data_IF_862215287661
#
_entry.id   IF_862215287661
#
_cell.length_a   1.000
_cell.length_b   1.000
_cell.length_c   1.000
_cell.angle_alpha   90.00
_cell.angle_beta   90.00
_cell.angle_gamma   90.00
#
_symmetry.space_group_name_H-M   'P 1'
#
loop_
_entity.id
_entity.type
_entity.pdbx_description
1 polymer ?
#
# COMPACT_ATOMS: atom_id res chain seq x y z
N UNK A 1 28.24 -20.98 25.23
CA UNK A 1 27.80 -20.04 25.21
C UNK A 1 27.32 -19.21 24.31
N UNK A 2 28.62 -18.58 23.17
CA UNK A 2 29.02 -17.57 22.52
C UNK A 2 28.34 -18.05 21.23
N UNK A 3 27.90 -19.25 20.83
CA UNK A 3 27.30 -19.37 19.40
C UNK A 3 25.67 -19.41 19.56
N UNK A 4 25.03 -18.95 20.79
CA UNK A 4 23.48 -18.92 21.07
C UNK A 4 22.88 -17.53 20.21
N UNK A 5 24.07 -16.51 20.67
CA UNK A 5 24.11 -14.88 20.52
C UNK A 5 23.63 -14.82 18.33
N UNK A 6 24.46 -15.56 17.58
CA UNK A 6 24.29 -15.43 16.17
C UNK A 6 22.76 -15.79 15.80
N UNK A 7 22.68 -17.58 16.53
CA UNK A 7 21.54 -18.10 15.85
C UNK A 7 20.39 -17.40 16.35
N UNK A 8 20.22 -16.72 17.70
CA UNK A 8 19.04 -15.83 17.91
C UNK A 8 18.92 -14.63 17.08
N UNK A 9 20.00 -14.20 16.70
CA UNK A 9 20.03 -12.59 15.74
C UNK A 9 19.68 -13.45 14.15
N UNK A 10 19.65 -14.07 13.75
CA UNK A 10 19.59 -15.16 12.41
C UNK A 10 18.15 -14.81 12.08
N UNK A 11 17.78 -15.75 13.48
CA UNK A 11 16.30 -15.95 13.63
C UNK A 11 15.56 -14.72 13.44
N UNK A 12 15.51 -13.79 14.23
CA UNK A 12 14.84 -12.47 14.42
C UNK A 12 15.15 -11.66 13.34
N UNK A 13 16.63 -11.65 12.45
CA UNK A 13 16.34 -11.05 10.99
C UNK A 13 15.45 -11.80 10.42
N UNK A 14 15.44 -13.05 10.01
CA UNK A 14 14.45 -14.00 9.72
C UNK A 14 13.10 -13.91 9.49
N UNK A 15 12.86 -13.64 10.79
CA UNK A 15 11.25 -13.16 11.07
C UNK A 15 11.11 -11.93 10.82
N UNK A 16 11.89 -10.97 11.13
CA UNK A 16 11.76 -9.47 10.08
C UNK A 16 11.50 -9.71 8.83
N UNK A 17 12.40 -10.59 8.35
CA UNK A 17 12.09 -10.40 6.74
C UNK A 17 11.16 -11.02 6.22
N UNK A 18 10.53 -12.70 7.06
CA UNK A 18 9.24 -12.81 6.92
C UNK A 18 7.91 -11.87 6.61
N UNK A 19 8.09 -11.60 7.76
CA UNK A 19 7.02 -10.39 8.50
C UNK A 19 7.11 -9.14 7.48
N UNK A 20 8.05 -8.26 7.38
CA UNK A 20 8.22 -7.55 5.73
C UNK A 20 7.50 -7.95 4.29
N UNK A 21 7.86 -9.24 4.53
CA UNK A 21 7.40 -9.78 2.55
C UNK A 21 6.03 -9.82 2.90
N UNK A 22 5.26 -10.54 4.15
CA UNK A 22 4.16 -11.07 3.78
C UNK A 22 3.55 -9.38 4.15
N UNK A 23 3.52 -8.66 4.89
CA UNK A 23 3.53 -7.17 5.16
C UNK A 23 3.23 -6.29 3.96
N UNK A 24 3.98 -6.94 2.84
CA UNK A 24 4.28 -6.23 1.01
C UNK A 24 3.18 -6.86 0.66
N UNK A 25 2.84 -7.89 0.62
CA UNK A 25 1.58 -9.05 -0.15
C UNK A 25 0.25 -7.79 0.53
N UNK A 26 0.25 -7.86 1.42
CA UNK A 26 -1.37 -6.87 2.24
C UNK A 26 -1.30 -5.65 1.52
N UNK A 27 -0.53 -4.62 1.71
CA UNK A 27 -0.26 -3.40 1.16
C UNK A 27 -0.35 -3.98 -0.13
N UNK A 28 0.12 -4.30 -1.01
CA UNK A 28 0.01 -4.79 -2.30
C UNK A 28 -1.13 -4.60 -2.48
N UNK A 29 -2.03 -5.76 -2.43
CA UNK A 29 -3.21 -5.59 -2.13
C UNK A 29 -4.11 -4.96 -2.36
N UNK A 30 -4.00 -4.24 -1.03
CA UNK A 30 -4.76 -3.14 -0.91
C UNK A 30 -4.37 -2.31 -1.69
N UNK A 31 -3.21 -1.77 -2.05
CA UNK A 31 -2.84 -0.37 -3.00
C UNK A 31 -3.63 -1.19 -4.44
N UNK A 32 -3.18 -2.42 -5.06
CA UNK A 32 -4.20 -2.66 -6.13
C UNK A 32 -5.91 -2.61 -6.46
N UNK A 33 -6.24 -2.61 -5.08
CA UNK A 33 -7.74 -2.55 -4.94
C UNK A 33 -8.62 -1.12 -4.81
N UNK A 34 -7.48 -0.32 -4.28
CA UNK A 34 -7.75 1.50 -4.11
C UNK A 34 -7.43 1.70 -5.71
N UNK A 35 -6.62 1.20 -6.52
CA UNK A 35 -6.29 1.75 -8.15
C UNK A 35 -7.12 1.39 -9.16
N UNK A 36 -7.82 -0.16 -8.53
CA UNK A 36 -8.89 -0.18 -9.14
C UNK A 36 -10.60 0.29 -9.05
N UNK A 37 -10.53 0.52 -7.96
CA UNK A 37 -11.59 1.56 -7.66
C UNK A 37 -11.69 2.74 -7.95
N UNK A 38 -10.73 3.50 -7.67
CA UNK A 38 -10.28 4.85 -8.38
C UNK A 38 -10.21 5.25 -9.97
N UNK A 39 -10.24 4.03 -10.65
CA UNK A 39 -10.00 3.75 -12.31
C UNK A 39 -11.72 3.80 -12.61
N UNK A 40 -11.93 2.44 -11.61
CA UNK A 40 -14.04 2.35 -11.76
C UNK A 40 -14.23 3.56 -11.48
N UNK A 41 -14.15 4.54 -10.47
CA UNK A 41 -14.57 5.85 -10.30
C UNK A 41 -14.11 7.21 -11.16
N UNK A 42 -13.30 7.01 -12.05
CA UNK A 42 -12.74 7.63 -13.40
C UNK A 42 -14.12 7.07 -14.45
N UNK A 43 -14.24 5.94 -14.64
CA UNK A 43 -15.22 5.80 -15.64
C UNK A 43 -16.90 5.84 -15.48
N UNK A 44 -17.16 5.40 -14.38
CA UNK A 44 -18.69 5.28 -13.55
C UNK A 44 -18.77 6.32 -12.87
N UNK A 45 -18.51 7.51 -12.22
CA UNK A 45 -18.37 8.79 -11.38
C UNK A 45 -18.31 8.49 -10.48
N UNK A 46 -18.57 7.41 -9.43
CA UNK A 46 -19.12 6.50 -8.32
C UNK A 46 -17.64 5.94 -7.92
N UNK A 47 -17.51 6.07 -6.59
CA UNK A 47 -16.20 5.15 -5.92
C UNK A 47 -16.72 4.02 -5.30
N UNK A 48 -17.12 2.67 -6.07
CA UNK A 48 -17.42 2.06 -5.72
C UNK A 48 -16.54 1.26 -4.21
N UNK A 49 -15.55 1.45 -4.22
CA UNK A 49 -14.62 0.83 -2.66
C UNK A 49 -14.51 1.63 -1.71
N UNK A 50 -15.39 1.87 -0.15
CA UNK A 50 -14.80 2.58 1.11
C UNK A 50 -13.18 2.50 0.93
N UNK A 51 -12.72 3.28 1.98
CA UNK A 51 -11.27 2.69 2.43
C UNK A 51 -11.47 1.59 2.82
N UNK A 52 -9.82 0.73 2.53
CA UNK A 52 -9.73 -0.58 2.49
C UNK A 52 -10.31 -1.09 3.88
N UNK A 53 -10.62 -2.32 4.68
CA UNK A 53 -11.25 -2.81 5.16
C UNK A 53 -10.37 -3.04 6.32
N UNK A 54 -8.54 -2.62 6.22
CA UNK A 54 -7.30 -2.69 6.94
C UNK A 54 -7.07 -1.67 7.16
N UNK A 55 -7.87 -0.34 7.85
CA UNK A 55 -6.70 0.85 7.44
C UNK A 55 -4.95 0.59 8.24
N UNK A 56 -5.16 -0.60 8.83
CA UNK A 56 -3.93 -0.74 9.45
C UNK A 56 -2.71 -1.32 8.60
N UNK A 57 -2.85 -1.23 7.43
CA UNK A 57 -2.38 -1.27 5.85
C UNK A 57 -1.57 -0.18 5.78
N UNK A 58 -2.49 0.77 5.36
CA UNK A 58 -2.73 1.92 4.58
C UNK A 58 -1.24 2.65 5.63
N UNK A 59 -1.39 2.70 7.22
CA UNK A 59 -0.45 3.03 8.15
C UNK A 59 1.00 2.99 7.42
N UNK A 60 1.09 1.93 6.97
CA UNK A 60 2.54 1.58 6.80
C UNK A 60 3.14 2.39 5.26
N UNK A 61 2.17 2.91 4.82
CA UNK A 61 2.67 3.36 3.50
C UNK A 61 3.43 4.96 3.78
N UNK A 62 4.23 5.68 3.53
CA UNK A 62 4.34 7.15 3.12
C UNK A 62 3.19 7.94 3.25
N UNK A 63 2.88 8.96 4.56
CA UNK A 63 1.73 9.67 5.20
C UNK A 63 1.75 10.57 3.68
N UNK A 64 2.23 10.85 2.92
CA UNK A 64 1.92 11.92 1.76
C UNK A 64 1.15 10.68 0.83
N UNK A 65 1.33 9.64 0.65
CA UNK A 65 0.41 8.47 0.02
C UNK A 65 -1.06 8.74 -0.03
N UNK A 66 -0.94 8.06 1.49
CA UNK A 66 -2.15 8.27 2.36
C UNK A 66 -2.74 9.00 2.30
N UNK A 67 -2.51 10.62 2.69
CA UNK A 67 -2.97 11.86 2.37
C UNK A 67 -4.24 11.95 1.14
N UNK A 68 -3.19 11.76 0.07
CA UNK A 68 -3.34 11.44 -1.71
C UNK A 68 -4.23 10.80 -1.60
N UNK A 69 -3.98 9.80 -0.98
CA UNK A 69 -5.75 8.65 -1.62
C UNK A 69 -6.93 9.49 -0.78
N UNK A 70 -6.59 9.18 0.63
CA UNK A 70 -8.08 9.90 1.56
C UNK A 70 -8.26 11.08 0.55
N UNK A 71 -7.73 12.26 -0.11
CA UNK A 71 -8.38 13.09 -0.70
C UNK A 71 -9.48 13.17 -1.96
N UNK A 72 -8.50 11.91 -2.79
CA UNK A 72 -9.10 11.29 -4.11
C UNK A 72 -10.39 10.46 -3.61
N UNK A 73 -10.67 9.92 -2.46
CA UNK A 73 -11.65 9.29 -2.25
C UNK A 73 -13.07 10.15 -1.70
N UNK A 74 -12.42 11.28 -1.23
CA UNK A 74 -13.40 12.41 -0.17
C UNK A 74 -14.10 13.61 -1.23
N UNK A 75 -13.04 13.94 -2.39
CA UNK A 75 -13.12 14.56 -3.00
C UNK A 75 -13.55 13.97 -4.45
N UNK A 76 -14.61 14.40 -5.06
CA UNK A 76 -15.01 13.99 -6.20
C UNK A 76 -14.56 15.07 -7.45
N UNK A 77 -13.20 15.06 -7.23
CA UNK A 77 -12.33 15.46 -8.72
C UNK A 77 -11.41 14.70 -9.36
N UNK A 78 -11.66 14.53 -10.15
CA UNK A 78 -10.79 13.81 -11.37
C UNK A 78 -9.57 13.97 -11.19
N UNK A 79 -8.65 15.12 -11.24
CA UNK A 79 -7.22 15.60 -11.16
C UNK A 79 -6.91 14.91 -10.28
N UNK A 80 -7.73 14.89 -9.15
CA UNK A 80 -7.21 14.34 -7.96
C UNK A 80 -7.30 12.71 -7.97
N UNK A 81 -7.43 12.27 -8.26
CA UNK A 81 -7.83 10.62 -8.52
C UNK A 81 -6.65 10.12 -9.39
N UNK A 82 -6.60 10.90 -10.38
CA UNK A 82 -5.60 10.86 -11.00
C UNK A 82 -4.63 10.37 -10.96
N UNK A 83 -3.82 11.87 -9.86
CA UNK A 83 -2.85 12.34 -9.24
C UNK A 83 -2.60 10.83 -8.27
N UNK A 84 -3.57 10.64 -7.71
CA UNK A 84 -3.35 9.12 -6.40
C UNK A 84 -3.25 8.02 -7.26
N UNK A 85 -3.80 7.87 -8.48
CA UNK A 85 -3.47 6.51 -9.31
C UNK A 85 -1.89 6.62 -9.78
N UNK A 86 -1.32 7.81 -10.05
CA UNK A 86 0.11 7.94 -10.42
C UNK A 86 0.84 7.73 -9.14
N UNK A 87 0.50 8.47 -8.22
CA UNK A 87 1.59 8.08 -6.84
C UNK A 87 1.60 6.70 -6.56
N UNK A 88 -0.10 5.82 -6.61
CA UNK A 88 0.63 4.39 -6.28
C UNK A 88 1.23 3.99 -7.20
N UNK A 89 1.25 3.97 -8.65
CA UNK A 89 2.15 3.32 -9.72
C UNK A 89 4.02 4.19 -8.91
N UNK A 90 3.92 5.10 -8.77
CA UNK A 90 5.56 5.19 -8.83
C UNK A 90 5.62 4.56 -7.21
N UNK A 91 4.81 4.29 -6.41
CA UNK A 91 5.14 3.74 -4.85
C UNK A 91 5.23 2.19 -5.31
N UNK A 92 4.70 1.59 -5.91
CA UNK A 92 4.83 0.66 -6.61
C UNK A 92 6.30 0.09 -7.44
N UNK A 93 6.53 0.85 -8.14
CA UNK A 93 7.49 0.92 -8.65
C UNK A 93 9.18 1.10 -7.83
N UNK A 94 8.92 1.93 -6.77
CA UNK A 94 10.01 2.25 -5.69
C UNK A 94 10.12 1.06 -5.14
N UNK A 95 9.22 0.29 -4.77
CA UNK A 95 9.20 -0.85 -4.08
C UNK A 95 9.60 -1.48 -4.82
N UNK A 96 9.46 -1.91 -6.42
CA UNK A 96 10.26 -2.80 -7.08
C UNK A 96 9.10 -4.14 -6.94
N UNK A 97 7.61 -3.77 -6.93
CA UNK A 97 6.74 -4.74 -6.70
C UNK A 97 6.42 -4.91 -8.10
N UNK A 98 6.96 -6.22 -8.82
CA UNK A 98 6.55 -6.23 -10.52
C UNK A 98 5.49 -7.11 -10.05
N UNK A 99 4.29 -6.61 -11.04
CA UNK A 99 2.78 -7.13 -11.59
C UNK A 99 3.48 -8.24 -12.05
#
# INVERSE_FOLDING_TARGET
MALLVPIVLVAILLFLALRYRSRDGGLRACLWRLEQSLVGALENGTVAAALPADPAALQEAPEHLYRLLVDALTRDDRETRLRAIAAIREYRDFRGWKV
#
